data_IF_584026153420
#
_entry.id   IF_584026153420
#
_cell.length_a   1.000
_cell.length_b   1.000
_cell.length_c   1.000
_cell.angle_alpha   90.00
_cell.angle_beta   90.00
_cell.angle_gamma   90.00
#
_symmetry.space_group_name_H-M   'P 1'
#
loop_
_entity.id
_entity.type
_entity.pdbx_description
1 polymer ?
#
# COMPACT_ATOMS: atom_id res chain seq x y z
N UNK A 1 17.88 10.06 -4.26
CA UNK A 1 16.51 10.93 -4.92
C UNK A 1 15.18 10.44 -4.13
N UNK A 2 14.61 12.04 -2.92
CA UNK A 2 13.23 11.38 -2.43
C UNK A 2 12.08 10.83 -3.02
N UNK A 3 11.50 10.38 -2.53
CA UNK A 3 10.16 9.54 -3.29
C UNK A 3 9.14 10.61 -2.62
N UNK A 4 8.59 11.03 -3.57
CA UNK A 4 7.96 12.04 -3.57
C UNK A 4 6.03 11.23 -3.21
N UNK A 5 5.46 11.56 -2.32
CA UNK A 5 4.23 10.84 -2.14
C UNK A 5 3.27 11.32 -3.38
N UNK A 6 2.59 12.98 -3.13
CA UNK A 6 2.09 13.14 -4.03
C UNK A 6 2.10 13.01 -5.96
N UNK A 7 3.35 13.03 -6.09
CA UNK A 7 3.64 12.83 -7.38
C UNK A 7 3.06 11.16 -7.86
N UNK A 8 3.66 10.20 -6.96
CA UNK A 8 3.70 9.04 -7.06
C UNK A 8 2.25 8.51 -6.93
N UNK A 9 1.54 9.21 -6.42
CA UNK A 9 -0.15 8.69 -5.63
C UNK A 9 -0.68 9.24 -7.41
N UNK A 10 -0.09 9.77 -8.17
CA UNK A 10 -0.84 10.39 -9.36
C UNK A 10 -0.72 9.42 -10.66
N UNK A 11 0.38 8.55 -10.10
CA UNK A 11 0.92 7.82 -11.15
C UNK A 11 0.47 5.98 -10.87
N UNK A 12 -0.54 6.48 -10.05
CA UNK A 12 -1.10 4.93 -9.79
C UNK A 12 -2.56 4.44 -10.96
N UNK A 13 -2.50 3.34 -11.28
CA UNK A 13 -3.25 2.73 -12.14
C UNK A 13 -4.15 2.31 -11.68
N UNK A 14 -5.73 2.45 -12.14
CA UNK A 14 -6.64 1.80 -12.19
C UNK A 14 -7.27 0.35 -12.90
N UNK A 15 -6.00 -0.37 -11.44
CA UNK A 15 -6.10 -1.53 -12.03
C UNK A 15 -6.17 -2.55 -10.71
N UNK A 16 -6.33 -4.03 -10.87
CA UNK A 16 -6.27 -4.95 -9.52
C UNK A 16 -4.75 -5.19 -9.69
N UNK A 17 -4.67 -4.86 -8.21
CA UNK A 17 -3.04 -5.37 -7.66
C UNK A 17 -2.72 -5.72 -6.50
N UNK A 18 -1.32 -5.71 -5.94
CA UNK A 18 -0.72 -5.44 -4.42
C UNK A 18 0.16 -4.10 -4.45
N UNK A 19 -0.03 -3.32 -2.98
CA UNK A 19 0.74 -2.29 -3.06
C UNK A 19 0.91 -2.90 -1.58
N UNK A 20 2.49 -1.87 -0.77
CA UNK A 20 3.40 -2.66 -0.24
C UNK A 20 3.52 -1.31 0.09
N UNK A 21 3.43 -0.63 1.57
CA UNK A 21 3.76 0.51 2.32
C UNK A 21 4.78 0.20 2.78
N UNK A 22 5.77 1.17 3.42
CA UNK A 22 7.22 0.90 3.88
C UNK A 22 7.62 2.45 4.77
N UNK A 23 8.56 2.59 5.85
CA UNK A 23 8.80 3.72 6.25
C UNK A 23 10.32 4.17 5.80
N UNK A 24 10.65 5.32 6.53
CA UNK A 24 11.65 6.02 6.26
C UNK A 24 13.26 4.88 6.31
N UNK A 25 13.07 3.37 6.88
CA UNK A 25 13.94 2.77 6.98
C UNK A 25 13.88 1.87 6.26
N UNK A 26 12.49 1.51 4.85
CA UNK A 26 12.50 0.72 4.22
C UNK A 26 12.25 -0.68 5.22
N UNK A 27 11.82 -0.48 6.36
CA UNK A 27 10.93 -1.47 6.48
C UNK A 27 9.59 -1.89 5.93
N UNK A 28 8.70 -3.03 5.94
CA UNK A 28 7.67 -3.12 5.61
C UNK A 28 6.47 -2.66 6.48
N UNK A 29 5.47 -1.88 6.28
CA UNK A 29 4.70 -1.67 7.10
C UNK A 29 3.51 -2.18 7.13
N UNK A 30 3.05 -2.74 5.53
CA UNK A 30 2.09 -2.97 5.45
C UNK A 30 2.09 -3.46 3.86
N UNK A 31 1.22 -4.76 3.80
CA UNK A 31 0.88 -5.13 2.45
C UNK A 31 -0.53 -5.58 2.10
N UNK A 32 -1.13 -4.89 1.08
CA UNK A 32 -2.41 -5.18 0.88
C UNK A 32 -3.03 -5.25 -0.33
N UNK A 33 -3.83 -5.63 -1.14
CA UNK A 33 -5.17 -6.27 -2.06
C UNK A 33 -5.65 -4.90 -2.65
N UNK A 34 -6.09 -4.34 -3.56
CA UNK A 34 -6.46 -4.20 -4.48
C UNK A 34 -7.48 -4.15 -5.61
N UNK A 35 -8.69 -3.95 -5.78
CA UNK A 35 -9.77 -3.89 -7.19
C UNK A 35 -9.00 -2.89 -7.90
N UNK A 36 -8.79 -1.39 -7.37
CA UNK A 36 -8.59 -0.37 -8.40
C UNK A 36 -7.23 0.47 -7.65
N UNK A 37 -5.79 0.04 -7.70
CA UNK A 37 -5.05 0.80 -7.14
C UNK A 37 -4.86 2.07 -6.95
N UNK A 38 -4.94 2.78 -7.77
CA UNK A 38 -5.08 4.17 -7.86
C UNK A 38 -6.52 4.58 -6.44
N UNK A 39 -7.51 4.34 -6.52
CA UNK A 39 -8.31 4.71 -5.40
C UNK A 39 -7.79 4.02 -4.05
N UNK A 40 -7.42 2.64 -4.21
CA UNK A 40 -7.11 2.19 -2.44
C UNK A 40 -5.91 2.83 -1.88
N UNK A 41 -4.80 3.08 -2.51
CA UNK A 41 -3.76 3.65 -2.27
C UNK A 41 -3.77 4.89 -1.75
N UNK A 42 -4.44 6.07 -3.01
CA UNK A 42 -4.70 7.56 -1.98
C UNK A 42 -5.52 7.30 -1.09
N UNK A 43 -6.64 6.14 -0.73
CA UNK A 43 -7.59 6.32 0.11
C UNK A 43 -6.92 6.40 1.53
N UNK A 44 -5.40 6.07 1.90
CA UNK A 44 -5.14 6.25 2.97
C UNK A 44 -4.01 7.49 3.06
N UNK A 45 -3.74 7.97 2.06
CA UNK A 45 -3.86 9.40 2.82
C UNK A 45 -4.90 10.95 2.70
N UNK A 46 -5.70 10.42 2.54
CA UNK A 46 -7.01 11.38 2.38
C UNK A 46 -6.55 12.05 4.43
N UNK A 47 -7.14 12.81 4.22
CA UNK A 47 -7.82 13.82 5.95
C UNK A 47 -8.74 13.46 6.39
N UNK A 48 -8.78 12.93 7.54
CA UNK A 48 -9.93 12.62 9.04
C UNK A 48 -10.41 11.62 8.27
N UNK A 49 -9.77 10.47 7.92
CA UNK A 49 -10.62 9.00 7.82
C UNK A 49 -9.77 8.58 9.11
N UNK A 50 -10.57 8.79 10.20
CA UNK A 50 -10.18 7.82 11.23
C UNK A 50 -10.81 5.97 11.29
N UNK A 51 -9.85 5.01 10.88
CA UNK A 51 -9.42 3.91 10.70
C UNK A 51 -9.52 3.19 11.65
N UNK A 52 -8.63 4.05 12.84
CA UNK A 52 -8.53 3.17 14.64
C UNK A 52 -6.80 3.53 14.12
N UNK A 53 -6.51 3.34 15.81
CA UNK A 53 -4.99 3.89 16.05
C UNK A 53 -4.44 3.06 15.65
N UNK A 54 -4.38 1.63 15.04
CA UNK A 54 -3.58 1.00 14.39
C UNK A 54 -3.31 1.53 13.00
N UNK A 55 -3.91 1.72 12.07
CA UNK A 55 -3.88 2.04 10.86
C UNK A 55 -3.49 3.37 10.66
N UNK A 56 -4.32 4.27 12.05
CA UNK A 56 -3.82 6.06 11.59
C UNK A 56 -1.92 6.05 11.76
N UNK A 57 -1.46 5.37 12.89
CA UNK A 57 -0.19 4.97 13.25
C UNK A 57 0.71 4.86 12.23
N UNK A 58 0.25 3.46 11.50
CA UNK A 58 0.95 3.18 10.22
C UNK A 58 0.79 4.28 9.18
N UNK A 59 -0.30 4.80 8.73
CA UNK A 59 -0.66 5.75 7.67
C UNK A 59 0.84 7.29 8.18
N UNK A 60 0.88 7.41 9.64
CA UNK A 60 1.81 8.57 9.80
C UNK A 60 2.82 7.84 9.77
N UNK A 61 3.97 6.57 9.46
CA UNK A 61 5.17 6.23 9.31
C UNK A 61 5.20 5.84 7.86
N UNK A 62 4.29 5.82 7.03
CA UNK A 62 4.76 5.96 5.81
C UNK A 62 5.38 6.65 4.84
N UNK A 63 6.61 6.33 4.46
CA UNK A 63 7.40 7.39 4.01
C UNK A 63 7.85 7.20 2.07
N UNK A 64 7.16 5.90 1.84
CA UNK A 64 7.22 5.38 0.74
C UNK A 64 6.44 4.02 0.20
N UNK A 65 5.97 3.86 -1.00
CA UNK A 65 5.43 2.61 -1.22
C UNK A 65 5.57 2.10 -2.97
N UNK A 66 5.67 1.01 -3.52
CA UNK A 66 5.18 0.41 -4.40
C UNK A 66 4.13 -0.26 -4.47
N UNK A 67 3.79 -1.06 -5.63
CA UNK A 67 2.82 -1.36 -6.25
C UNK A 67 3.35 -2.80 -7.35
N UNK A 68 2.53 -3.47 -7.43
CA UNK A 68 2.31 -4.43 -8.71
C UNK A 68 0.77 -4.97 -8.93
N UNK A 69 0.91 -4.38 -10.50
CA UNK A 69 -0.60 -5.00 -11.03
C UNK A 69 -0.57 -6.34 -11.54
N UNK A 70 -1.41 -6.68 -11.07
CA UNK A 70 -2.09 -7.93 -11.50
C UNK A 70 -3.21 -8.15 -12.60
N UNK A 71 -3.51 -9.45 -12.85
CA UNK A 71 -4.23 -9.73 -14.09
C UNK A 71 -6.02 -9.74 -13.68
N UNK A 72 -5.82 -10.29 -12.40
CA UNK A 72 -6.97 -9.98 -11.43
C UNK A 72 -7.26 -9.98 -10.11
N UNK A 73 -8.31 -9.77 -9.47
CA UNK A 73 -8.30 -9.91 -7.85
C UNK A 73 -8.11 -11.32 -7.23
N UNK A 74 -8.14 -12.27 -7.95
CA UNK A 74 -7.67 -13.51 -7.43
C UNK A 74 -6.08 -13.44 -7.63
N UNK A 75 -5.33 -12.98 -8.63
CA UNK A 75 -4.28 -13.17 -8.51
C UNK A 75 -3.50 -12.06 -7.42
N UNK A 76 -3.70 -10.92 -7.26
CA UNK A 76 -3.73 -10.02 -6.21
C UNK A 76 -4.10 -10.76 -4.79
N UNK A 77 -4.69 -11.82 -4.51
CA UNK A 77 -4.99 -11.97 -3.34
C UNK A 77 -4.25 -13.18 -2.99
N UNK A 78 -4.12 -14.11 -3.92
CA UNK A 78 -2.66 -14.98 -4.17
C UNK A 78 -1.38 -14.30 -3.82
N UNK A 79 -0.81 -12.79 -4.71
CA UNK A 79 -0.02 -12.57 -4.22
C UNK A 79 0.46 -12.19 -3.01
N UNK A 80 -0.91 -11.28 -2.41
CA UNK A 80 -0.62 -10.75 -0.93
C UNK A 80 -0.24 -11.60 -0.24
N UNK A 81 -1.04 -12.71 0.06
CA UNK A 81 -0.87 -13.89 0.80
C UNK A 81 0.06 -14.34 0.94
N UNK A 82 1.12 -14.53 -0.41
CA UNK A 82 2.67 -14.66 -0.43
C UNK A 82 3.86 -13.72 0.29
N UNK A 83 3.48 -12.71 -0.44
CA UNK A 83 4.35 -11.05 0.03
C UNK A 83 4.02 -11.35 2.04
N UNK A 84 2.93 -11.10 2.47
CA UNK A 84 2.58 -11.34 3.45
C UNK A 84 3.57 -12.66 4.29
N UNK A 85 3.13 -13.68 4.10
CA UNK A 85 3.70 -14.86 4.49
C UNK A 85 5.91 -14.62 4.55
N UNK A 86 6.06 -14.03 3.30
CA UNK A 86 7.28 -13.86 3.12
C UNK A 86 8.42 -12.99 3.74
N UNK A 87 7.80 -11.88 4.19
CA UNK A 87 7.75 -10.42 4.57
C UNK A 87 7.59 -9.77 5.54
N UNK A 88 6.45 -10.55 6.81
CA UNK A 88 6.18 -10.09 8.05
C UNK A 88 5.75 -8.97 8.19
N UNK A 89 4.91 -8.25 7.44
CA UNK A 89 4.59 -6.86 7.40
C UNK A 89 4.06 -6.55 9.04
N UNK A 90 4.89 -5.44 9.69
CA UNK A 90 4.24 -4.83 10.95
C UNK A 90 2.98 -4.43 11.33
N UNK A 91 1.92 -4.62 10.19
CA UNK A 91 0.68 -4.00 10.39
C UNK A 91 0.11 -4.89 10.05
#
# INVERSE_FOLDING_TARGET
MLFNIEEELKKLPKEPGVYIMRDDKDVILYVGKAVNLHNRVRSYFRENIGRGPAIDKMVSLIARFEYIVTDSELEALVLENNLIKENSPKY
#
